data_IF_211917111831
#
_entry.id   IF_211917111831
#
_cell.length_a   1.000
_cell.length_b   1.000
_cell.length_c   1.000
_cell.angle_alpha   90.00
_cell.angle_beta   90.00
_cell.angle_gamma   90.00
#
_symmetry.space_group_name_H-M   'P 1'
#
loop_
_entity.id
_entity.type
_entity.pdbx_description
1 polymer ?
#
# COMPACT_ATOMS: atom_id res chain seq x y z
N UNK A 1 -0.48 30.38 -45.21
CA UNK A 1 -1.70 30.27 -44.60
C UNK A 1 -0.77 29.59 -43.16
N UNK A 2 0.15 30.01 -42.29
CA UNK A 2 0.58 29.04 -40.92
C UNK A 2 -0.84 28.46 -39.84
N UNK A 3 -1.13 27.59 -40.51
CA UNK A 3 -2.00 26.35 -39.18
C UNK A 3 -1.16 26.78 -37.85
N UNK A 4 -1.56 27.49 -37.11
CA UNK A 4 -1.51 27.41 -35.83
C UNK A 4 -1.92 26.52 -35.00
N UNK A 5 -1.06 25.16 -35.01
CA UNK A 5 -1.10 24.03 -34.44
C UNK A 5 -0.94 24.29 -32.97
N UNK A 6 -2.45 24.27 -32.13
CA UNK A 6 -2.37 24.67 -30.86
C UNK A 6 -2.01 23.16 -30.21
N UNK A 7 -0.23 23.51 -29.84
CA UNK A 7 0.22 22.14 -29.27
C UNK A 7 0.09 21.71 -28.15
N UNK A 8 -1.20 21.26 -27.93
CA UNK A 8 -1.95 20.25 -25.89
C UNK A 8 -0.63 19.43 -25.96
N UNK A 9 0.16 20.01 -25.16
CA UNK A 9 1.72 19.35 -24.32
C UNK A 9 1.17 19.59 -23.09
N UNK A 10 1.45 17.97 -22.50
CA UNK A 10 2.11 18.36 -20.64
C UNK A 10 2.76 19.47 -20.45
N UNK A 11 1.98 20.45 -19.13
CA UNK A 11 2.13 21.09 -18.21
C UNK A 11 3.44 20.74 -17.44
N UNK A 12 4.00 19.80 -17.29
CA UNK A 12 4.37 18.97 -16.47
C UNK A 12 5.73 18.58 -17.03
N UNK A 13 5.55 17.73 -17.62
CA UNK A 13 6.56 16.50 -18.88
C UNK A 13 7.03 17.23 -20.09
N UNK A 14 6.42 18.46 -20.79
CA UNK A 14 5.97 18.94 -22.17
C UNK A 14 5.74 18.13 -23.36
N UNK A 15 5.87 16.57 -22.63
CA UNK A 15 5.25 16.01 -23.94
C UNK A 15 4.05 16.33 -24.78
N UNK A 16 4.06 16.18 -26.27
CA UNK A 16 2.40 16.34 -27.21
C UNK A 16 1.35 15.12 -27.01
N UNK A 17 0.61 15.47 -27.50
CA UNK A 17 -0.59 14.45 -27.38
C UNK A 17 -0.10 13.43 -28.04
N UNK A 18 0.57 13.16 -28.91
CA UNK A 18 0.72 12.21 -29.51
C UNK A 18 1.75 11.11 -28.97
N UNK A 19 2.40 11.59 -28.01
CA UNK A 19 3.43 10.61 -27.57
C UNK A 19 2.67 10.52 -25.67
N UNK A 20 1.74 10.70 -25.20
CA UNK A 20 1.18 10.65 -24.33
C UNK A 20 -0.07 9.22 -24.55
N UNK A 21 -0.70 8.65 -24.05
CA UNK A 21 -1.43 7.87 -23.97
C UNK A 21 -3.14 8.40 -24.04
N UNK A 22 -2.80 9.60 -22.66
CA UNK A 22 -3.99 10.31 -21.96
C UNK A 22 -3.73 11.35 -21.92
N UNK A 23 -4.12 12.90 -22.36
CA UNK A 23 -3.29 14.22 -22.06
C UNK A 23 -5.33 14.72 -21.45
N UNK A 24 -5.37 14.54 -20.30
CA UNK A 24 -6.66 15.44 -19.72
C UNK A 24 -6.46 16.86 -19.65
N UNK A 25 -7.42 17.68 -19.87
CA UNK A 25 -7.69 18.87 -20.43
C UNK A 25 -8.23 19.91 -18.85
N UNK A 26 -7.12 20.71 -18.21
CA UNK A 26 -7.73 21.26 -16.93
C UNK A 26 -7.75 23.20 -17.40
N UNK A 27 -8.42 23.51 -16.66
CA UNK A 27 -9.04 25.16 -16.93
C UNK A 27 -7.76 26.03 -17.76
N UNK A 28 -6.45 25.93 -16.87
CA UNK A 28 -5.19 26.25 -16.94
C UNK A 28 -4.09 25.62 -17.61
N UNK A 29 -3.84 24.42 -17.93
CA UNK A 29 -3.37 23.25 -17.77
C UNK A 29 -3.56 21.92 -18.45
N UNK A 30 -2.76 21.08 -18.63
CA UNK A 30 -2.97 19.83 -19.65
C UNK A 30 -1.74 18.94 -18.83
N UNK A 31 -2.04 17.96 -18.30
CA UNK A 31 -1.70 16.75 -17.47
C UNK A 31 -1.59 15.50 -18.27
N UNK A 32 -0.40 14.42 -18.87
CA UNK A 32 -0.62 13.42 -18.96
C UNK A 32 -0.77 12.00 -17.98
N UNK A 33 -1.19 11.01 -18.12
CA UNK A 33 -1.25 9.83 -17.59
C UNK A 33 0.48 9.40 -16.59
N UNK A 34 1.28 9.35 -17.46
CA UNK A 34 2.56 9.68 -16.69
C UNK A 34 2.77 10.33 -15.21
N UNK A 35 2.32 11.46 -16.02
CA UNK A 35 2.56 12.72 -15.05
C UNK A 35 1.69 12.71 -13.93
N UNK A 36 0.21 12.54 -14.04
CA UNK A 36 -0.57 11.46 -12.95
C UNK A 36 0.35 10.57 -11.95
N UNK A 37 0.64 9.63 -12.47
CA UNK A 37 1.15 8.20 -11.55
C UNK A 37 2.42 9.14 -10.95
N UNK A 38 3.20 9.73 -11.53
CA UNK A 38 4.16 10.11 -10.49
C UNK A 38 4.08 10.98 -9.41
N UNK A 39 2.82 12.03 -9.25
CA UNK A 39 2.59 13.14 -8.87
C UNK A 39 1.32 12.20 -7.89
N UNK A 40 0.72 11.37 -7.81
CA UNK A 40 0.05 10.18 -6.81
C UNK A 40 1.11 9.49 -5.93
N UNK A 41 2.12 8.98 -6.63
CA UNK A 41 3.94 8.69 -6.09
C UNK A 41 3.95 9.70 -4.97
N UNK A 42 4.31 11.22 -5.66
CA UNK A 42 4.94 11.72 -4.55
C UNK A 42 4.21 12.20 -3.90
N UNK A 43 2.65 12.32 -3.67
CA UNK A 43 1.60 12.78 -3.26
C UNK A 43 1.62 11.30 -1.81
N UNK A 44 1.75 10.52 -2.52
CA UNK A 44 1.87 9.18 -0.99
C UNK A 44 2.86 9.09 -0.17
N UNK A 45 3.78 9.50 -0.70
CA UNK A 45 5.65 9.80 -0.31
C UNK A 45 4.81 11.21 0.87
N UNK A 46 4.89 12.11 0.49
CA UNK A 46 4.64 13.18 1.51
C UNK A 46 3.53 13.18 2.52
N UNK A 47 2.11 12.46 1.73
CA UNK A 47 1.22 12.19 2.89
C UNK A 47 1.27 11.23 4.09
N UNK A 48 1.98 10.09 3.57
CA UNK A 48 2.17 8.79 3.97
C UNK A 48 3.42 8.42 4.32
N UNK A 49 4.62 8.84 3.61
CA UNK A 49 5.78 8.81 4.07
C UNK A 49 6.43 9.13 5.53
N UNK A 50 5.25 10.04 5.86
CA UNK A 50 5.93 10.32 7.59
C UNK A 50 5.06 9.17 8.46
N UNK A 51 4.12 8.30 7.95
CA UNK A 51 4.11 7.44 8.43
C UNK A 51 4.51 6.25 8.20
N UNK A 52 4.98 5.96 7.31
CA UNK A 52 6.37 4.80 6.89
C UNK A 52 7.21 4.21 7.93
N UNK A 53 7.86 5.60 8.35
CA UNK A 53 9.02 5.20 9.33
C UNK A 53 8.36 4.39 11.02
N UNK A 54 6.91 3.78 10.80
CA UNK A 54 6.17 3.09 11.54
C UNK A 54 6.06 1.65 11.24
N UNK A 55 5.81 1.70 9.80
CA UNK A 55 4.92 0.72 8.80
C UNK A 55 6.64 0.14 7.99
N UNK A 56 7.39 0.33 7.66
CA UNK A 56 8.58 -0.25 6.93
C UNK A 56 9.54 -0.71 7.59
N UNK A 57 9.75 -1.29 8.67
CA UNK A 57 10.42 -1.94 9.22
C UNK A 57 10.05 -3.35 9.03
N UNK A 58 11.03 -4.17 8.42
CA UNK A 58 10.17 -5.34 8.30
C UNK A 58 9.55 -5.93 9.36
N UNK A 59 8.82 -6.43 9.52
CA UNK A 59 7.72 -7.45 10.15
C UNK A 59 8.39 -8.46 11.54
N UNK A 60 9.49 -8.31 11.60
CA UNK A 60 9.94 -9.38 12.57
C UNK A 60 9.91 -9.22 13.44
N UNK A 61 8.78 -8.12 14.15
CA UNK A 61 8.64 -8.00 15.74
C UNK A 61 7.54 -8.12 15.87
N UNK A 62 6.82 -9.57 15.50
CA UNK A 62 5.36 -9.65 15.99
C UNK A 62 5.37 -10.00 17.49
N UNK A 63 4.82 -8.79 18.11
CA UNK A 63 4.55 -9.50 19.45
C UNK A 63 2.87 -9.63 19.94
N UNK A 64 3.39 -10.88 20.63
CA UNK A 64 1.62 -11.35 20.91
C UNK A 64 1.39 -9.98 21.98
N UNK A 65 0.35 -9.60 21.97
CA UNK A 65 -0.52 -8.49 23.13
C UNK A 65 -0.77 -9.50 24.11
N UNK A 66 0.03 -8.91 25.59
CA UNK A 66 -0.42 -9.43 27.00
C UNK A 66 -1.42 -10.30 27.35
N UNK A 67 -2.81 -9.53 26.49
CA UNK A 67 -3.86 -9.38 26.92
C UNK A 67 -4.26 -11.10 26.52
N UNK A 68 -3.60 -11.97 25.53
CA UNK A 68 -3.95 -12.96 24.51
C UNK A 68 -3.70 -14.03 25.43
N UNK A 69 -4.18 -15.13 25.75
CA UNK A 69 -3.62 -16.28 26.76
C UNK A 69 -4.21 -17.79 25.87
N UNK A 70 -3.16 -18.27 26.25
CA UNK A 70 -3.11 -20.08 25.50
C UNK A 70 -4.16 -20.23 24.89
N UNK A 71 -5.28 -20.52 25.69
CA UNK A 71 -6.77 -20.79 25.85
C UNK A 71 -7.30 -20.30 24.45
N UNK A 72 -6.77 -18.70 24.33
CA UNK A 72 -7.65 -17.71 23.33
C UNK A 72 -7.04 -18.16 22.07
N UNK A 73 -6.07 -18.23 22.20
CA UNK A 73 -5.18 -19.01 20.65
C UNK A 73 -5.83 -20.22 20.29
N UNK A 74 -5.95 -20.82 21.11
CA UNK A 74 -6.45 -22.40 20.75
C UNK A 74 -8.37 -22.27 20.35
N UNK A 75 -8.65 -21.37 21.02
CA UNK A 75 -10.22 -21.09 20.05
C UNK A 75 -10.15 -20.41 18.83
N UNK A 76 -9.37 -19.78 18.49
CA UNK A 76 -9.32 -19.31 17.23
C UNK A 76 -8.36 -20.00 16.21
N UNK A 77 -7.73 -20.81 16.86
CA UNK A 77 -7.51 -22.19 16.15
C UNK A 77 -8.30 -23.05 15.93
N UNK A 78 -9.53 -23.26 16.86
CA UNK A 78 -10.72 -24.32 16.28
C UNK A 78 -11.41 -24.28 15.53
N UNK A 79 -11.56 -22.66 15.05
CA UNK A 79 -12.45 -22.03 13.95
C UNK A 79 -11.77 -22.68 12.81
N UNK A 80 -10.14 -22.86 12.23
CA UNK A 80 -10.23 -23.46 11.39
C UNK A 80 -9.30 -24.61 11.14
N UNK A 81 -9.17 -25.38 12.41
CA UNK A 81 -8.91 -26.79 12.57
C UNK A 81 -9.18 -27.56 13.42
N UNK A 82 -10.00 -28.48 12.55
CA UNK A 82 -10.72 -29.52 13.30
C UNK A 82 -9.96 -30.72 13.91
N UNK A 83 -10.29 -30.99 14.91
CA UNK A 83 -9.67 -31.86 15.65
C UNK A 83 -8.18 -31.54 16.17
N UNK A 84 -7.13 -32.55 16.20
CA UNK A 84 -5.84 -32.37 16.58
C UNK A 84 -5.68 -31.37 18.21
N UNK A 85 -6.26 -32.01 19.10
CA UNK A 85 -6.09 -31.46 20.11
C UNK A 85 -5.06 -31.11 20.79
N UNK A 86 -4.17 -32.07 20.69
CA UNK A 86 -2.64 -32.37 21.54
C UNK A 86 -1.96 -30.88 20.47
N UNK A 87 -2.08 -30.82 19.15
CA UNK A 87 -1.35 -30.18 18.24
C UNK A 87 -1.47 -28.48 19.06
N UNK A 88 -2.69 -28.28 18.80
CA UNK A 88 -3.67 -26.49 19.13
C UNK A 88 -3.13 -26.18 20.80
N UNK A 89 -3.38 -27.18 21.53
CA UNK A 89 -2.61 -26.86 22.82
C UNK A 89 -1.03 -26.54 23.27
N UNK A 90 -0.40 -27.58 21.86
CA UNK A 90 1.19 -27.30 22.35
C UNK A 90 1.47 -26.03 21.30
N UNK A 91 0.85 -25.96 19.98
CA UNK A 91 1.22 -24.69 19.11
C UNK A 91 0.60 -23.40 20.01
N UNK A 92 -0.40 -23.18 20.89
CA UNK A 92 -0.98 -21.66 21.73
C UNK A 92 -0.41 -21.67 22.90
N UNK A 93 0.53 -22.43 23.73
CA UNK A 93 1.75 -22.44 24.47
C UNK A 93 2.64 -22.70 24.25
N UNK A 94 3.49 -22.76 23.14
CA UNK A 94 4.63 -22.12 21.96
C UNK A 94 4.95 -21.02 21.60
N UNK A 95 3.39 -20.48 20.75
CA UNK A 95 3.29 -19.14 20.45
C UNK A 95 3.30 -18.26 21.94
N UNK A 96 2.22 -18.21 22.74
CA UNK A 96 2.39 -17.35 24.31
C UNK A 96 3.61 -17.03 24.70
N UNK A 97 4.66 -18.35 24.60
CA UNK A 97 5.65 -18.60 25.15
C UNK A 97 7.01 -17.76 24.88
N UNK A 98 6.86 -17.82 23.21
CA UNK A 98 7.83 -17.40 22.63
C UNK A 98 7.87 -15.73 22.04
N UNK A 99 6.62 -15.02 22.03
CA UNK A 99 6.09 -13.63 21.23
C UNK A 99 5.02 -13.03 22.97
#
# INVERSE_FOLDING_TARGET
>A
MRRNKQSYRCSFCGRDKSEALILIAGIDGHICEVCVEQAVEILEEELYGKQKDLKDKPRTDFCLPDSVTPQEIKRHLDDYVIGQEAAKKVLSVAVYNHY
#
